data_IF_333075621326
#
_entry.id   IF_333075621326
#
_cell.length_a   1.000
_cell.length_b   1.000
_cell.length_c   1.000
_cell.angle_alpha   90.00
_cell.angle_beta   90.00
_cell.angle_gamma   90.00
#
_symmetry.space_group_name_H-M   'P 1'
#
loop_
_entity.id
_entity.type
_entity.pdbx_description
1 polymer ?
#
# COMPACT_ATOMS: atom_id res chain seq x y z
N UNK A 1 26.88 -0.44 -8.82
CA UNK A 1 26.99 -1.13 -7.43
C UNK A 1 26.07 -0.96 -6.26
N UNK A 2 24.83 -1.42 -5.72
CA UNK A 2 24.55 -1.07 -4.88
C UNK A 2 25.05 -1.43 -3.55
N UNK A 3 25.56 -0.55 -2.97
CA UNK A 3 26.01 -1.27 -1.44
C UNK A 3 25.38 -0.84 -0.05
N UNK A 4 24.97 -1.73 0.40
CA UNK A 4 24.15 -2.20 1.43
C UNK A 4 24.77 -2.32 3.29
N UNK A 5 24.81 -1.88 4.10
CA UNK A 5 25.85 -2.33 5.01
C UNK A 5 24.38 -3.38 6.45
N UNK A 6 24.94 -4.54 6.47
CA UNK A 6 24.33 -6.13 6.70
C UNK A 6 25.09 -6.69 8.08
N UNK A 7 24.60 -7.46 8.81
CA UNK A 7 25.30 -8.53 9.72
C UNK A 7 25.66 -9.89 8.69
N UNK A 8 26.50 -10.12 9.00
CA UNK A 8 27.28 -11.39 8.26
C UNK A 8 27.69 -12.31 9.30
N UNK A 9 27.18 -13.59 9.26
CA UNK A 9 27.09 -14.59 10.15
C UNK A 9 28.27 -15.35 10.27
N UNK A 10 29.29 -15.09 9.17
CA UNK A 10 30.51 -15.37 8.32
C UNK A 10 31.69 -15.07 8.95
N UNK A 11 31.28 -13.31 9.04
CA UNK A 11 32.71 -12.47 9.38
C UNK A 11 31.75 -12.29 10.77
N UNK A 12 31.31 -12.34 11.39
CA UNK A 12 30.50 -12.32 12.59
C UNK A 12 30.54 -10.71 13.17
N UNK A 13 30.12 -9.57 12.44
CA UNK A 13 29.88 -8.20 12.38
C UNK A 13 28.89 -7.51 10.96
N UNK A 14 28.68 -6.13 10.72
CA UNK A 14 28.40 -5.13 9.79
C UNK A 14 29.41 -5.45 8.87
N UNK A 15 28.95 -5.40 7.56
CA UNK A 15 29.31 -5.94 6.74
C UNK A 15 28.82 -4.98 5.21
N UNK A 16 29.54 -4.56 4.25
CA UNK A 16 29.63 -4.24 2.99
C UNK A 16 28.84 -5.30 2.37
N UNK A 17 27.48 -5.20 1.75
CA UNK A 17 27.17 -6.21 0.65
C UNK A 17 26.71 -5.44 -0.66
N UNK A 18 26.89 -6.66 -1.90
CA UNK A 18 26.37 -5.89 -2.73
C UNK A 18 25.76 -6.78 -3.69
N UNK A 19 24.96 -6.01 -4.52
CA UNK A 19 23.82 -7.29 -5.19
C UNK A 19 24.17 -7.69 -6.64
N UNK A 20 25.08 -8.44 -6.68
CA UNK A 20 25.90 -9.39 -7.88
C UNK A 20 24.59 -8.73 -9.12
N UNK A 21 25.34 -8.95 -10.67
CA UNK A 21 24.60 -9.15 -11.39
C UNK A 21 23.35 -10.12 -11.76
N UNK A 22 22.37 -9.65 -11.46
CA UNK A 22 20.87 -10.73 -11.56
C UNK A 22 20.65 -10.73 -13.08
N UNK A 23 20.36 -11.80 -13.51
CA UNK A 23 19.99 -12.27 -14.99
C UNK A 23 17.90 -11.52 -14.44
N UNK A 24 17.23 -11.83 -13.73
CA UNK A 24 15.69 -11.90 -13.61
C UNK A 24 15.62 -10.42 -13.66
N UNK A 25 16.72 -9.19 -13.28
CA UNK A 25 16.81 -7.26 -14.22
C UNK A 25 16.46 -6.78 -12.67
N UNK A 26 16.08 -7.13 -11.75
CA UNK A 26 16.00 -6.30 -10.21
C UNK A 26 16.97 -5.08 -10.14
N UNK A 27 17.87 -4.91 -10.74
CA UNK A 27 19.17 -4.57 -10.71
C UNK A 27 19.53 -3.86 -9.50
N UNK A 28 19.39 -2.50 -8.72
CA UNK A 28 19.62 -2.20 -7.67
C UNK A 28 18.86 -2.84 -6.25
N UNK A 29 17.73 -2.94 -6.81
CA UNK A 29 16.61 -3.47 -6.06
C UNK A 29 16.85 -5.18 -5.87
N UNK A 30 17.49 -5.76 -6.07
CA UNK A 30 18.16 -7.50 -6.16
C UNK A 30 17.56 -7.91 -5.09
N UNK A 31 17.19 -8.91 -3.99
CA UNK A 31 16.99 -9.36 -3.34
C UNK A 31 18.09 -10.25 -2.61
N UNK A 32 18.65 -10.29 -3.73
CA UNK A 32 19.71 -11.44 -3.55
C UNK A 32 21.12 -10.04 -3.05
N UNK A 33 22.27 -10.61 -2.07
CA UNK A 33 23.10 -9.59 -2.09
C UNK A 33 24.05 -10.82 -1.47
N UNK A 34 25.38 -10.23 -1.14
CA UNK A 34 26.82 -10.96 -1.14
C UNK A 34 27.56 -10.03 -0.29
N UNK A 35 28.12 -10.63 1.01
CA UNK A 35 29.10 -9.88 1.44
C UNK A 35 30.24 -9.71 0.77
N UNK A 36 31.01 -8.21 0.49
CA UNK A 36 32.02 -8.00 -0.30
C UNK A 36 33.14 -8.24 0.68
N UNK A 37 33.12 -8.56 1.72
CA UNK A 37 34.49 -9.34 2.38
C UNK A 37 34.61 -10.96 2.45
N UNK A 38 33.94 -11.62 2.57
CA UNK A 38 33.76 -13.43 2.83
C UNK A 38 32.77 -13.59 1.38
N UNK A 39 31.55 -13.34 0.59
CA UNK A 39 31.15 -13.40 -0.51
C UNK A 39 30.42 -14.68 -0.04
N UNK A 40 29.78 -14.46 1.58
CA UNK A 40 28.22 -15.20 1.94
C UNK A 40 27.30 -14.51 1.62
N UNK A 41 26.37 -15.13 1.01
CA UNK A 41 24.94 -14.42 0.11
C UNK A 41 24.13 -14.86 1.03
N UNK A 42 23.24 -13.35 0.80
CA UNK A 42 21.72 -13.51 1.50
C UNK A 42 20.88 -12.97 0.63
N UNK A 43 19.54 -13.63 1.08
CA UNK A 43 18.19 -13.45 0.24
C UNK A 43 17.37 -12.14 1.43
N UNK A 44 17.21 -10.79 0.75
CA UNK A 44 16.19 -10.18 1.15
C UNK A 44 14.64 -9.98 0.90
N UNK A 45 13.99 -11.00 1.48
CA UNK A 45 12.57 -10.51 1.03
C UNK A 45 12.03 -9.12 1.10
N UNK A 46 11.86 -8.31 0.06
CA UNK A 46 10.90 -7.46 -0.22
C UNK A 46 9.58 -7.85 -0.65
N UNK A 47 8.54 -7.67 0.69
CA UNK A 47 7.58 -7.84 0.23
C UNK A 47 6.53 -6.59 0.39
N UNK A 48 6.06 -6.33 -1.35
CA UNK A 48 5.63 -5.13 -1.08
C UNK A 48 4.27 -5.59 -0.97
N UNK A 49 3.26 -5.42 0.06
CA UNK A 49 1.92 -5.09 0.53
C UNK A 49 1.21 -3.99 -0.54
N UNK A 50 0.01 -4.19 -0.55
CA UNK A 50 -0.76 -3.66 -1.41
C UNK A 50 -1.69 -2.09 -0.17
N UNK A 51 -1.32 -1.43 -0.20
CA UNK A 51 -2.21 -0.34 0.62
C UNK A 51 -3.16 -1.11 1.19
N UNK A 52 -3.88 -0.50 2.24
CA UNK A 52 -5.02 -1.94 3.05
C UNK A 52 -6.36 -0.33 2.90
N UNK A 53 -7.19 -0.56 1.87
CA UNK A 53 -8.04 0.43 1.66
C UNK A 53 -8.86 0.40 2.99
N UNK A 54 -8.45 1.64 3.89
CA UNK A 54 -10.06 1.38 5.00
C UNK A 54 -11.18 1.17 4.51
N UNK A 55 -11.94 0.46 5.41
CA UNK A 55 -13.31 0.31 4.96
C UNK A 55 -14.14 1.60 5.34
N UNK A 56 -15.19 2.36 4.12
CA UNK A 56 -15.46 3.64 4.49
C UNK A 56 -17.15 3.09 5.28
N UNK A 57 -16.96 4.14 6.10
CA UNK A 57 -17.84 4.12 7.37
C UNK A 57 -19.40 4.68 6.19
N UNK A 58 -20.29 3.41 6.74
CA UNK A 58 -21.24 4.68 5.67
C UNK A 58 -21.57 5.88 5.99
N UNK A 59 -21.97 6.54 5.38
CA UNK A 59 -22.39 8.01 5.26
C UNK A 59 -23.88 8.03 5.74
N UNK A 60 -24.52 8.83 6.79
CA UNK A 60 -25.72 8.92 7.34
C UNK A 60 -26.43 9.24 6.13
N UNK A 61 -27.54 8.83 5.35
CA UNK A 61 -28.16 9.49 4.14
C UNK A 61 -29.49 10.69 4.92
N UNK A 62 -29.55 11.59 3.84
CA UNK A 62 -30.05 12.47 4.27
C UNK A 62 -31.71 12.00 4.65
N UNK A 63 -32.46 13.02 5.21
CA UNK A 63 -33.99 12.42 5.52
C UNK A 63 -34.33 13.27 4.37
N UNK A 64 -35.85 12.54 3.80
CA UNK A 64 -36.38 13.24 2.79
C UNK A 64 -36.59 14.17 2.62
N UNK A 65 -37.23 14.89 1.91
CA UNK A 65 -38.11 16.27 1.64
C UNK A 65 -39.26 16.14 2.18
N UNK A 66 -39.55 17.69 2.51
CA UNK A 66 -40.95 17.33 3.22
C UNK A 66 -41.76 17.43 2.02
N UNK A 67 -42.87 17.06 1.83
CA UNK A 67 -44.18 16.81 1.33
C UNK A 67 -44.60 17.89 1.71
N UNK A 68 -45.34 18.52 0.35
CA UNK A 68 -45.84 19.91 0.29
C UNK A 68 -47.16 19.27 0.01
N UNK A 69 -47.65 19.86 1.13
CA UNK A 69 -49.64 19.74 1.30
C UNK A 69 -49.73 20.76 0.40
N UNK A 70 -50.38 21.06 -1.29
CA UNK A 70 -50.77 21.93 -2.04
C UNK A 70 -52.51 22.09 -1.57
N UNK A 71 -53.02 22.65 -0.78
CA UNK A 71 -54.78 22.96 -0.40
C UNK A 71 -55.23 23.55 -1.71
N UNK A 72 -55.57 22.51 -2.18
CA UNK A 72 -56.60 22.65 -3.28
C UNK A 72 -57.70 23.63 -2.91
N UNK A 73 -57.93 24.65 -2.93
CA UNK A 73 -59.04 26.04 -2.77
C UNK A 73 -60.10 24.55 -3.39
N UNK A 74 -61.47 24.76 -2.36
CA UNK A 74 -62.52 24.10 -2.72
C UNK A 74 -63.02 24.93 -3.81
N UNK A 75 -63.98 24.48 -4.75
CA UNK A 75 -64.93 25.30 -5.66
C UNK A 75 -65.51 25.72 -5.15
N UNK A 76 -66.61 26.93 -5.68
CA UNK A 76 -67.01 27.83 -5.11
C UNK A 76 -69.17 26.55 -5.03
N UNK A 77 -69.89 26.49 -4.42
CA UNK A 77 -71.26 25.85 -4.47
C UNK A 77 -71.89 26.26 -5.71
N UNK A 78 -72.01 25.29 -6.55
CA UNK A 78 -73.42 26.15 -7.60
C UNK A 78 -74.91 26.28 -7.28
N UNK A 79 -75.18 27.43 -7.02
CA UNK A 79 -76.50 27.64 -6.98
C UNK A 79 -76.67 28.88 -7.84
#
# INVERSE_FOLDING_TARGET
MSDRELYCDTCEGVQPFEAPPCVDGHGADCPELACVSCGAAVLIATVSLPPTRPTARPTPTPPPPPRRLTNAAAPPPAA
#
